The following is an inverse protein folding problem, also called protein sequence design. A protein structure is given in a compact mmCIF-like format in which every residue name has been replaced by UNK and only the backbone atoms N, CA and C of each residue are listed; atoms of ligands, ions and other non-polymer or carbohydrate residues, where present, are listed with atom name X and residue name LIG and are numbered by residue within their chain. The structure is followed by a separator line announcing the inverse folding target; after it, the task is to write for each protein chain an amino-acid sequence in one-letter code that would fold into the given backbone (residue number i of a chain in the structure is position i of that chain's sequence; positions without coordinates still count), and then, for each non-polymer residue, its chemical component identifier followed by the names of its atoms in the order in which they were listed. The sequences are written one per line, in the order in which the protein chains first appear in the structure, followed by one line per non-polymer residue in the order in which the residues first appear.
data_IF_434624260366
#
_entry.id   IF_434624260366
#
_cell.length_a   1.000
_cell.length_b   1.000
_cell.length_c   1.000
_cell.angle_alpha   90.00
_cell.angle_beta   90.00
_cell.angle_gamma   90.00
#
_symmetry.space_group_name_H-M   'P 1'
#
loop_
_entity.id
_entity.type
_entity.pdbx_description
1 polymer ?
#
# COMPACT_ATOMS: atom_id res chain seq x y z
N UNK A 1 -9.47 -11.95 -15.49
CA UNK A 1 -9.39 -12.41 -14.32
C UNK A 1 -10.57 -12.88 -13.94
N UNK A 2 -10.45 -14.52 -13.17
CA UNK A 2 -12.22 -14.87 -13.30
C UNK A 2 -12.80 -14.03 -12.15
N UNK A 3 -14.00 -13.13 -12.01
CA UNK A 3 -14.36 -12.78 -11.69
C UNK A 3 -15.23 -13.45 -10.95
N UNK A 4 -15.02 -14.26 -9.94
CA UNK A 4 -16.24 -15.22 -9.16
C UNK A 4 -17.32 -13.81 -8.52
N UNK A 5 -18.26 -14.71 -9.24
CA UNK A 5 -19.58 -13.97 -9.06
C UNK A 5 -20.06 -14.25 -7.29
N UNK A 6 -19.46 -13.39 -6.17
CA UNK A 6 -20.05 -13.72 -4.97
C UNK A 6 -20.75 -13.07 -4.53
N UNK A 7 -21.82 -13.47 -3.69
CA UNK A 7 -22.78 -12.49 -2.82
C UNK A 7 -21.43 -11.26 -2.24
N UNK A 8 -22.01 -10.11 -1.97
CA UNK A 8 -21.23 -9.04 -1.50
C UNK A 8 -21.46 -9.64 0.05
N UNK A 9 -22.21 -10.63 0.85
CA UNK A 9 -22.28 -10.86 1.86
C UNK A 9 -21.30 -11.96 2.31
N UNK A 10 -21.34 -13.28 1.58
CA UNK A 10 -19.95 -14.21 1.26
C UNK A 10 -18.45 -13.70 1.04
N UNK A 11 -18.52 -12.28 0.07
CA UNK A 11 -17.11 -11.97 -0.53
C UNK A 11 -16.60 -11.40 0.99
N UNK A 12 -17.55 -10.57 1.74
CA UNK A 12 -17.33 -9.87 3.00
C UNK A 12 -16.64 -10.56 4.17
N UNK A 13 -17.33 -11.65 4.00
CA UNK A 13 -17.18 -13.06 5.20
C UNK A 13 -15.58 -13.13 5.02
N UNK A 14 -15.53 -14.06 3.72
CA UNK A 14 -14.66 -14.81 3.49
C UNK A 14 -13.39 -13.92 3.69
N UNK A 15 -13.48 -12.69 2.84
CA UNK A 15 -12.45 -11.79 3.15
C UNK A 15 -12.27 -11.30 4.80
N UNK A 16 -12.74 -11.11 5.15
CA UNK A 16 -12.68 -10.80 6.71
C UNK A 16 -11.56 -11.75 7.47
N UNK A 17 -12.04 -12.86 7.32
CA UNK A 17 -11.21 -14.38 7.56
C UNK A 17 -10.34 -14.43 6.95
N UNK A 18 -10.09 -14.18 5.66
CA UNK A 18 -8.59 -14.64 5.17
C UNK A 18 -7.71 -13.59 5.71
N UNK A 19 -8.19 -12.18 5.71
CA UNK A 19 -7.37 -11.09 6.35
C UNK A 19 -7.20 -11.24 8.07
N UNK A 20 -7.92 -11.46 8.93
CA UNK A 20 -7.62 -12.15 10.00
C UNK A 20 -6.64 -12.89 10.27
N UNK A 21 -6.70 -14.45 9.79
CA UNK A 21 -5.59 -14.85 9.48
C UNK A 21 -4.57 -14.84 8.97
N UNK A 22 -4.55 -13.58 7.88
CA UNK A 22 -3.13 -13.43 7.54
C UNK A 22 -2.29 -12.36 8.30
N UNK A 23 -3.37 -11.72 9.00
CA UNK A 23 -2.91 -10.53 10.20
C UNK A 23 -2.71 -11.23 11.04
N UNK A 24 -2.65 -12.58 11.37
CA UNK A 24 -1.99 -13.32 12.78
C UNK A 24 -1.01 -14.25 12.56
N UNK A 25 -1.01 -14.27 11.04
CA UNK A 25 0.21 -14.93 10.65
C UNK A 25 1.59 -14.40 10.33
N UNK A 26 1.71 -12.34 10.49
CA UNK A 26 2.13 -11.75 10.23
C UNK A 26 2.68 -11.82 9.06
N UNK A 27 1.40 -12.23 7.70
CA UNK A 27 1.75 -12.11 5.86
C UNK A 27 2.80 -11.95 5.69
N UNK A 28 3.27 -10.55 5.62
CA UNK A 28 4.24 -9.89 5.26
C UNK A 28 5.62 -10.72 5.58
N UNK A 29 6.15 -11.15 6.73
CA UNK A 29 7.55 -11.59 7.06
C UNK A 29 7.28 -13.35 6.32
N UNK A 30 6.28 -13.36 6.16
CA UNK A 30 5.87 -15.25 5.65
C UNK A 30 6.73 -15.41 4.23
N UNK A 31 7.37 -16.72 4.09
CA UNK A 31 8.44 -17.28 2.90
C UNK A 31 7.01 -17.75 2.14
N UNK A 32 7.53 -17.65 0.50
CA UNK A 32 7.16 -18.24 -0.28
C UNK A 32 5.91 -19.68 -0.20
N UNK A 33 6.82 -20.23 0.72
CA UNK A 33 6.29 -22.07 0.81
C UNK A 33 5.52 -21.76 1.78
N UNK A 34 5.15 -21.06 3.03
CA UNK A 34 4.51 -20.74 3.81
C UNK A 34 3.16 -19.86 3.52
N UNK A 35 3.92 -19.42 2.51
CA UNK A 35 2.06 -18.15 2.27
C UNK A 35 1.44 -19.54 1.52
N UNK A 36 2.31 -20.41 0.36
CA UNK A 36 1.79 -21.09 -0.16
C UNK A 36 1.13 -22.32 0.36
N UNK A 37 1.49 -23.01 1.62
CA UNK A 37 0.64 -23.95 2.43
C UNK A 37 -0.36 -23.04 3.42
N UNK A 38 -0.39 -21.84 3.34
CA UNK A 38 -1.75 -21.17 3.56
C UNK A 38 -2.85 -21.54 2.96
N UNK A 39 -2.77 -21.21 1.89
CA UNK A 39 -3.58 -21.06 0.51
C UNK A 39 -3.66 -21.96 0.48
N UNK A 40 -3.02 -23.22 0.52
CA UNK A 40 -3.79 -24.44 0.91
C UNK A 40 -4.58 -25.26 1.80
N UNK A 41 -4.14 -24.60 3.18
CA UNK A 41 -5.28 -24.16 3.88
C UNK A 41 -6.59 -23.94 3.82
N UNK A 42 -6.54 -22.38 3.34
CA UNK A 42 -7.83 -21.51 2.82
C UNK A 42 -8.89 -22.58 2.35
N UNK A 43 -8.18 -23.03 1.03
CA UNK A 43 -8.83 -23.99 -0.34
C UNK A 43 -9.91 -25.18 0.30
N UNK A 44 -9.04 -25.61 1.68
CA UNK A 44 -9.44 -27.06 2.38
C UNK A 44 -10.61 -26.16 3.57
N UNK A 45 -10.48 -24.97 3.80
CA UNK A 45 -11.40 -24.30 4.45
C UNK A 45 -13.15 -24.21 4.54
N UNK A 46 -13.78 -24.93 4.94
CA UNK A 46 -15.30 -25.11 4.94
C UNK A 46 -15.92 -23.62 5.17
N UNK A 47 -15.36 -22.68 5.02
CA UNK A 47 -16.20 -21.28 5.57
C UNK A 47 -14.91 -20.32 4.47
N UNK A 48 -14.40 -20.88 4.00
CA UNK A 48 -13.49 -20.28 2.41
C UNK A 48 -13.50 -20.78 1.24
N UNK A 49 -12.65 -21.62 0.86
CA UNK A 49 -12.29 -22.51 -0.31
C UNK A 49 -13.73 -23.15 -0.55
N UNK A 50 -14.06 -23.83 0.59
CA UNK A 50 -15.24 -25.05 0.14
C UNK A 50 -16.21 -24.36 0.30
N UNK A 51 -16.71 -23.29 1.43
CA UNK A 51 -18.12 -22.34 0.59
C UNK A 51 -17.97 -21.90 -0.60
N UNK A 52 -16.78 -21.69 -1.13
CA UNK A 52 -17.18 -20.83 -2.36
C UNK A 52 -17.42 -22.08 -3.66
N UNK A 53 -17.15 -23.16 -3.52
CA UNK A 53 -16.78 -24.31 -4.57
C UNK A 53 -18.28 -24.86 -4.65
N UNK A 54 -18.82 -25.33 -3.13
CA UNK A 54 -20.57 -25.74 -2.68
C UNK A 54 -21.49 -24.64 -3.50
N UNK A 55 -21.04 -23.28 -2.79
CA UNK A 55 -22.38 -22.56 -3.21
C UNK A 55 -22.62 -21.85 -4.56
N UNK A 56 -21.27 -22.02 -5.23
CA UNK A 56 -21.02 -21.08 -6.44
C UNK A 56 -21.32 -21.84 -8.06
N UNK A 57 -21.02 -23.24 -7.36
CA UNK A 57 -19.99 -24.34 -8.63
C UNK A 57 -18.85 -23.90 -9.32
N UNK A 58 -18.27 -23.32 -8.61
CA UNK A 58 -16.96 -23.23 -9.25
C UNK A 58 -16.26 -24.05 -9.37
N UNK A 59 -14.78 -23.78 -10.15
CA UNK A 59 -13.35 -24.76 -10.16
C UNK A 59 -12.66 -24.46 -8.83
N UNK A 60 -12.33 -25.93 -9.09
CA UNK A 60 -11.04 -25.82 -7.90
C UNK A 60 -9.72 -24.67 -7.87
N UNK A 61 -9.42 -24.53 -9.56
CA UNK A 61 -8.67 -23.94 -10.12
C UNK A 61 -9.07 -22.41 -9.48
N UNK A 62 -10.65 -21.90 -10.15
CA UNK A 62 -10.74 -20.81 -10.12
C UNK A 62 -11.16 -20.40 -8.38
N UNK A 63 -11.10 -20.91 -7.71
CA UNK A 63 -10.77 -20.24 -6.28
C UNK A 63 -9.63 -20.05 -5.96
N UNK A 64 -8.65 -20.72 -6.11
CA UNK A 64 -7.04 -20.51 -5.97
C UNK A 64 -6.88 -19.57 -6.65
N UNK A 65 -6.97 -18.90 -7.87
CA UNK A 65 -6.95 -17.63 -8.41
C UNK A 65 -7.28 -16.90 -8.39
N UNK A 66 -9.06 -16.63 -7.58
CA UNK A 66 -9.38 -15.58 -6.89
C UNK A 66 -9.09 -15.14 -5.68
N UNK A 67 -8.93 -16.47 -4.85
CA UNK A 67 -7.96 -15.98 -3.03
C UNK A 67 -6.88 -15.29 -3.25
N UNK A 68 -5.85 -15.58 -4.12
CA UNK A 68 -4.25 -15.29 -4.52
C UNK A 68 -4.51 -14.02 -5.53
N UNK A 69 -5.19 -13.79 -6.45
CA UNK A 69 -4.84 -12.80 -7.31
C UNK A 69 -6.34 -11.53 -7.06
N UNK A 70 -7.28 -11.79 -6.72
CA UNK A 70 -8.11 -10.97 -5.29
C UNK A 70 -7.95 -10.38 -4.57
N UNK A 71 -8.39 -10.69 -3.69
CA UNK A 71 -8.04 -10.10 -1.93
C UNK A 71 -6.70 -10.53 -1.64
N UNK A 72 -5.90 -11.47 -1.73
CA UNK A 72 -4.10 -11.41 -1.42
C UNK A 72 -3.52 -10.36 -1.70
N UNK A 73 -3.59 -10.08 -3.06
CA UNK A 73 -3.19 -9.11 -3.91
C UNK A 73 -3.05 -7.91 -3.47
N UNK A 74 -4.26 -7.50 -2.96
CA UNK A 74 -4.67 -6.22 -2.40
C UNK A 74 -4.04 -6.07 -0.59
N UNK A 75 -4.02 -7.38 -0.45
CA UNK A 75 -3.66 -7.04 0.93
C UNK A 75 -2.56 -5.85 1.81
N UNK A 76 -1.40 -5.93 1.25
CA UNK A 76 0.05 -4.97 1.30
C UNK A 76 -1.06 -3.54 1.49
N UNK A 77 -1.87 -3.50 0.35
CA UNK A 77 -2.40 -1.80 -0.02
C UNK A 77 -3.33 -1.69 0.57
N UNK A 78 -4.05 -2.43 1.34
CA UNK A 78 -5.19 -2.29 2.09
C UNK A 78 -4.70 -1.86 3.29
N UNK A 79 -3.77 -2.56 4.12
CA UNK A 79 -3.41 -1.98 4.91
C UNK A 79 -2.31 -0.67 4.78
N UNK A 80 -2.15 -0.32 3.57
CA UNK A 80 -1.61 1.29 3.86
C UNK A 80 -3.37 1.87 3.32
N UNK A 81 -4.40 1.41 3.83
CA UNK A 81 -5.51 2.11 3.99
C UNK A 81 -5.78 2.71 2.57
N UNK A 82 -4.97 2.04 1.22
CA UNK A 82 -5.65 2.20 0.43
C UNK A 82 -6.87 1.56 -0.26
N UNK A 83 -7.96 1.67 -1.46
CA UNK A 83 -8.45 0.64 -2.22
C UNK A 83 -9.58 -0.13 -1.80
N UNK A 84 -10.86 -0.36 -2.25
CA UNK A 84 -11.85 -1.30 -1.69
C UNK A 84 -11.42 -2.13 -0.39
N UNK A 85 -10.37 -2.55 -0.56
CA UNK A 85 -9.99 -3.65 0.21
C UNK A 85 -9.48 -3.06 2.10
N UNK A 86 -9.11 -1.80 1.80
CA UNK A 86 -9.32 -1.09 3.30
C UNK A 86 -9.95 -1.48 4.83
N UNK A 87 -11.28 -1.55 3.96
CA UNK A 87 -12.30 -1.84 4.87
C UNK A 87 -12.13 -3.61 5.65
N UNK A 88 -11.49 -4.52 5.13
CA UNK A 88 -11.74 -5.64 5.35
C UNK A 88 -10.33 -5.61 6.42
N UNK A 89 -9.20 -5.11 6.52
CA UNK A 89 -7.66 -5.34 7.41
C UNK A 89 -8.01 -5.40 8.71
N UNK A 90 -8.09 -5.85 9.39
CA UNK A 90 -7.54 -6.02 11.14
C UNK A 90 -7.33 -4.72 11.50
N UNK A 91 -5.94 -4.70 11.33
CA UNK A 91 -4.73 -3.93 11.21
C UNK A 91 -4.53 -2.89 9.95
N UNK A 92 -4.22 -1.84 10.10
CA UNK A 92 -3.63 -0.56 9.13
C UNK A 92 -2.78 0.25 9.68
N UNK A 93 -2.09 0.80 9.15
CA UNK A 93 -1.03 1.94 9.45
C UNK A 93 -1.81 3.16 9.34
N UNK A 94 -1.44 4.32 9.91
CA UNK A 94 -1.99 5.70 10.23
C UNK A 94 -2.59 6.51 9.03
N UNK A 95 -2.12 6.12 7.82
CA UNK A 95 -2.46 6.59 6.55
C UNK A 95 -1.75 7.73 6.32
N UNK A 96 -2.04 7.77 4.65
CA UNK A 96 -1.26 8.98 4.00
C UNK A 96 -0.69 10.32 4.97
N UNK A 97 -1.29 11.20 5.87
CA UNK A 97 -1.39 12.16 6.88
C UNK A 97 0.08 11.73 7.57
N UNK A 98 0.81 10.60 8.20
CA UNK A 98 1.55 10.41 8.54
C UNK A 98 2.86 10.19 7.47
N UNK A 99 2.74 10.44 6.40
CA UNK A 99 3.47 10.36 5.50
C UNK A 99 3.96 11.58 4.97
N UNK A 100 2.95 12.26 4.82
CA UNK A 100 3.33 13.67 4.48
C UNK A 100 3.84 14.82 5.31
N UNK A 101 3.64 14.33 6.45
CA UNK A 101 3.83 15.36 7.81
C UNK A 101 5.61 14.70 8.27
N UNK A 102 5.85 13.65 8.07
CA UNK A 102 7.16 13.48 8.00
C UNK A 102 8.04 13.50 6.58
N UNK A 103 7.01 14.04 5.31
CA UNK A 103 8.41 14.50 4.08
C UNK A 103 8.15 15.85 3.99
N UNK A 104 7.32 16.83 4.32
CA UNK A 104 7.16 18.15 4.29
C UNK A 104 7.33 18.84 5.84
N UNK A 105 7.33 18.00 6.89
CA UNK A 105 7.22 18.64 8.32
C UNK A 105 5.01 19.26 8.32
N UNK A 106 5.05 19.83 10.01
CA UNK A 106 3.73 20.33 10.71
C UNK A 106 3.37 21.22 9.52
N UNK A 107 2.06 21.26 9.69
CA UNK A 107 1.18 22.04 8.68
C UNK A 107 0.89 22.19 7.35
N UNK A 108 1.62 20.95 6.96
CA UNK A 108 1.27 20.02 5.65
C UNK A 108 0.27 19.40 5.35
N UNK A 109 -1.13 19.36 4.71
CA UNK A 109 -2.04 18.37 4.77
C UNK A 109 -1.86 17.36 3.07
N UNK A 110 -2.49 16.28 3.44
CA UNK A 110 -2.92 15.86 2.34
C UNK A 110 -4.06 16.50 1.08
N UNK A 111 -3.94 16.59 -0.27
CA UNK A 111 -4.67 17.15 -1.06
C UNK A 111 -6.18 15.98 -1.02
N UNK A 112 -7.26 16.24 -0.68
CA UNK A 112 -8.41 15.89 -1.00
C UNK A 112 -8.22 15.16 -2.36
N UNK A 113 -8.44 13.72 -2.78
CA UNK A 113 -8.32 13.17 -3.92
C UNK A 113 -7.14 12.93 -4.95
N UNK A 114 -6.53 13.43 -4.16
CA UNK A 114 -5.00 12.76 -4.56
C UNK A 114 -4.00 11.42 -4.11
N UNK A 115 -4.75 11.00 -3.51
CA UNK A 115 -4.21 9.50 -3.27
C UNK A 115 -4.12 8.59 -4.62
N UNK A 116 -3.49 8.23 -4.77
CA UNK A 116 -3.49 6.64 -5.41
C UNK A 116 -2.21 5.67 -5.19
N UNK A 117 -2.27 4.60 -6.07
CA UNK A 117 -1.68 3.65 -5.82
C UNK A 117 -0.86 2.99 -6.91
N UNK A 118 0.08 3.52 -7.60
CA UNK A 118 1.24 2.85 -8.44
C UNK A 118 2.94 4.15 -8.66
N UNK A 119 3.76 3.99 -7.91
CA UNK A 119 3.50 3.55 -6.19
C UNK A 119 2.55 4.26 -5.40
N UNK A 120 2.64 4.20 -4.36
CA UNK A 120 1.80 4.74 -3.42
C UNK A 120 2.37 6.56 -3.31
N UNK A 121 1.27 7.25 -3.59
CA UNK A 121 1.41 8.82 -4.02
C UNK A 121 0.37 9.67 -3.14
N UNK A 122 0.75 10.96 -3.21
CA UNK A 122 -0.85 11.91 -2.98
C UNK A 122 0.56 13.06 -3.54
N UNK A 123 -0.65 14.48 -3.74
CA UNK A 123 -0.16 15.92 -3.43
C UNK A 123 -0.48 16.20 -1.85
N UNK A 124 0.38 17.07 -1.54
CA UNK A 124 0.67 17.52 -0.24
C UNK A 124 0.30 19.17 -0.46
N UNK A 125 0.04 19.53 0.39
CA UNK A 125 -0.34 21.02 0.45
C UNK A 125 0.05 21.95 1.59
N UNK A 126 0.53 22.78 1.81
CA UNK A 126 0.21 23.93 3.39
C UNK A 126 -0.57 25.20 2.78
N UNK A 127 -1.08 25.29 2.25
CA UNK A 127 -2.16 26.32 1.63
C UNK A 127 -1.68 27.21 0.39
N UNK A 128 -0.21 27.37 0.38
CA UNK A 128 0.49 28.04 -0.80
C UNK A 128 1.09 27.33 -1.39
N UNK A 129 1.62 26.12 -1.27
CA UNK A 129 2.38 25.43 -1.77
C UNK A 129 1.98 23.79 -1.99
N UNK A 130 2.31 22.97 -3.08
CA UNK A 130 1.88 22.21 -3.64
C UNK A 130 3.21 20.80 -3.51
N UNK A 131 3.24 19.61 -3.03
CA UNK A 131 4.44 18.93 -3.15
C UNK A 131 3.98 17.49 -3.68
N UNK A 132 4.36 16.68 -4.53
CA UNK A 132 4.38 15.83 -4.49
C UNK A 132 5.50 14.33 -4.14
N UNK A 133 4.06 13.86 -2.76
CA UNK A 133 4.88 12.72 -2.32
C UNK A 133 4.20 11.27 -2.48
N UNK A 134 5.54 10.42 -2.60
CA UNK A 134 5.45 9.20 -2.44
C UNK A 134 6.13 8.55 -1.58
N UNK A 135 5.77 6.97 -1.20
CA UNK A 135 6.18 6.46 -0.67
C UNK A 135 6.29 4.65 -0.58
N UNK A 136 6.95 4.17 0.33
CA UNK A 136 7.25 2.57 -0.25
C UNK A 136 8.28 2.22 0.60
N UNK A 137 8.31 0.78 0.53
CA UNK A 137 9.21 0.25 0.92
C UNK A 137 11.06 0.28 0.44
N UNK A 138 12.10 0.12 1.15
CA UNK A 138 13.66 0.37 0.48
C UNK A 138 13.49 -0.52 -0.50
N UNK A 139 13.06 -1.33 -1.24
CA UNK A 139 13.03 -2.42 -2.26
C UNK A 139 12.87 -1.44 -3.17
N UNK A 140 11.24 -0.83 -2.81
CA UNK A 140 10.95 -0.32 -4.20
C UNK A 140 11.58 1.30 -4.39
N UNK A 141 12.77 1.71 -3.72
CA UNK A 141 13.18 2.90 -3.84
C UNK A 141 13.67 3.64 -5.73
N UNK A 142 14.00 2.56 -6.54
CA UNK A 142 14.06 2.61 -7.54
C UNK A 142 13.01 3.41 -8.34
N UNK A 143 11.56 2.25 -8.15
CA UNK A 143 10.47 2.78 -8.65
C UNK A 143 9.56 3.80 -8.19
N UNK A 144 10.13 4.37 -6.50
CA UNK A 144 9.61 5.42 -6.21
C UNK A 144 10.43 6.85 -6.90
N UNK A 145 11.81 6.95 -6.80
CA UNK A 145 13.12 7.87 -7.72
C UNK A 145 11.88 7.97 -9.15
N UNK A 146 11.73 6.56 -9.90
CA UNK A 146 11.32 7.20 -11.17
C UNK A 146 10.31 7.60 -11.39
N UNK A 147 8.99 7.72 -10.69
CA UNK A 147 7.88 8.15 -10.47
C UNK A 147 8.04 9.65 -10.25
N UNK A 148 8.55 10.10 -9.32
CA UNK A 148 9.04 11.62 -8.86
C UNK A 148 9.86 12.14 -9.84
N UNK A 149 10.43 11.37 -10.80
CA UNK A 149 11.46 12.02 -11.91
C UNK A 149 9.70 11.86 -13.09
N UNK A 150 8.85 11.18 -13.23
CA UNK A 150 8.05 11.22 -14.33
C UNK A 150 7.01 12.50 -13.72
N UNK A 151 7.10 12.75 -12.63
CA UNK A 151 6.13 13.52 -12.12
C UNK A 151 6.50 15.08 -12.52
N UNK A 152 7.97 15.36 -12.17
CA UNK A 152 8.29 16.22 -12.70
C UNK A 152 8.74 16.42 -13.84
N UNK A 153 8.64 15.52 -14.68
CA UNK A 153 8.90 15.76 -16.35
C UNK A 153 7.30 16.24 -16.79
N UNK A 154 6.20 15.72 -16.15
CA UNK A 154 5.12 16.36 -17.03
C UNK A 154 4.70 17.56 -16.00
N UNK A 155 5.02 18.25 -14.81
CA UNK A 155 4.92 19.05 -14.19
C UNK A 155 5.82 20.26 -14.62
N UNK A 156 6.55 19.77 -15.32
CA UNK A 156 7.90 21.19 -15.01
C UNK A 156 8.00 22.18 -16.48
N UNK A 157 6.67 21.89 -17.53
CA UNK A 157 6.83 22.70 -18.64
C UNK A 157 6.77 23.94 -18.63
N UNK A 158 7.67 24.60 -18.86
CA UNK A 158 8.06 26.17 -19.63
C UNK A 158 7.80 27.57 -18.60
N UNK A 159 8.16 27.65 -17.61
CA UNK A 159 8.18 28.99 -17.48
C UNK A 159 8.63 30.28 -18.22
N UNK A 160 8.16 30.70 -18.71
CA UNK A 160 7.79 32.35 -19.39
C UNK A 160 7.86 32.98 -18.33
N UNK A 161 6.90 32.76 -17.69
CA UNK A 161 5.88 33.77 -16.58
C UNK A 161 5.58 32.84 -15.46
N UNK A 162 5.93 33.30 -14.22
CA UNK A 162 5.46 32.53 -12.68
C UNK A 162 6.00 30.99 -12.27
N UNK A 163 6.73 30.41 -12.58
CA UNK A 163 7.27 29.20 -11.85
C UNK A 163 6.60 29.37 -9.97
N UNK A 164 4.91 29.75 -9.71
CA UNK A 164 4.34 30.06 -8.28
C UNK A 164 3.90 28.61 -8.14
N UNK A 165 4.71 27.95 -7.35
CA UNK A 165 4.29 27.43 -5.67
C UNK A 165 4.53 25.85 -6.36
N UNK A 166 5.46 25.17 -6.92
CA UNK A 166 5.72 23.78 -6.88
C UNK A 166 7.20 23.43 -6.58
N UNK A 167 6.82 22.51 -4.94
CA UNK A 167 8.52 22.30 -4.37
C UNK A 167 8.97 21.16 -5.11
N UNK A 168 9.84 20.79 -5.11
CA UNK A 168 10.52 19.05 -5.28
C UNK A 168 10.31 17.70 -4.51
N UNK A 169 9.30 17.04 -4.82
CA UNK A 169 8.84 15.49 -4.76
C UNK A 169 9.88 15.34 -3.38
N UNK A 170 9.02 15.04 -2.28
CA UNK A 170 9.22 13.96 -1.11
C UNK A 170 9.11 12.58 -1.22
N UNK A 171 10.19 11.79 -0.85
CA UNK A 171 10.17 10.18 -0.98
C UNK A 171 10.32 9.58 -0.06
N UNK A 172 9.04 9.05 0.61
CA UNK A 172 8.88 8.51 2.21
C UNK A 172 9.39 6.79 2.04
N UNK A 173 10.39 6.68 2.29
CA UNK A 173 10.86 5.46 2.54
C UNK A 173 10.53 4.38 4.33
N UNK A 174 9.54 3.74 3.86
CA UNK A 174 8.95 3.36 5.33
C UNK A 174 9.40 1.89 5.16
N UNK A 175 9.92 1.95 6.67
CA UNK A 175 9.78 0.77 7.58
C UNK A 175 8.05 -0.05 8.64
N UNK A 176 8.47 -1.21 8.65
CA UNK A 176 7.24 -1.21 9.70
C UNK A 176 8.04 -1.99 10.98
N UNK A 177 7.08 -2.42 12.02
CA UNK A 177 7.24 -3.16 13.24
C UNK A 177 8.11 -4.49 12.72
N UNK A 178 9.40 -4.92 13.23
CA UNK A 178 10.48 -6.07 12.84
C UNK A 178 10.95 -6.03 11.55
N UNK A 179 10.91 -4.70 10.91
CA UNK A 179 11.57 -3.95 9.90
C UNK A 179 12.77 -3.15 9.84
N UNK A 180 13.84 -3.73 9.40
CA UNK A 180 15.03 -2.58 9.54
C UNK A 180 15.59 -2.06 8.50
N UNK A 181 15.94 -0.58 8.25
CA UNK A 181 16.91 -0.13 7.27
C UNK A 181 18.52 0.21 7.78
N UNK A 182 19.01 -0.57 8.08
CA UNK A 182 20.54 -0.82 8.24
C UNK A 182 21.24 0.92 7.48
N UNK A 183 22.27 1.66 8.23
CA UNK A 183 22.73 2.72 7.58
C UNK A 183 23.36 2.67 6.45
N UNK A 184 23.54 1.47 6.15
CA UNK A 184 24.03 1.55 4.45
C UNK A 184 23.19 1.36 3.30
N UNK A 185 22.16 1.09 4.03
CA UNK A 185 20.71 0.98 2.81
C UNK A 185 20.09 2.52 3.16
N UNK A 186 20.50 2.87 4.22
CA UNK A 186 19.71 4.35 4.51
C UNK A 186 20.56 5.45 3.31
N UNK A 187 21.91 5.19 3.62
CA UNK A 187 23.03 5.88 2.94
C UNK A 187 22.85 6.09 1.49
N UNK A 188 23.19 4.84 1.17
CA UNK A 188 22.53 4.58 -0.48
C UNK A 188 21.24 5.04 -1.02
N UNK A 189 19.92 5.11 -0.09
CA UNK A 189 19.35 5.83 -0.92
C UNK A 189 18.92 7.01 -0.68
N UNK A 190 19.43 8.26 0.15
CA UNK A 190 19.79 9.36 0.12
C UNK A 190 21.16 9.63 -0.86
N UNK A 191 22.09 9.15 -1.41
CA UNK A 191 22.97 9.30 -2.09
C UNK A 191 22.18 8.88 -3.70
N UNK A 192 21.27 8.13 -3.94
CA UNK A 192 20.50 7.80 -5.54
C UNK A 192 19.77 8.88 -5.55
N UNK A 193 19.37 9.44 -4.43
CA UNK A 193 17.73 10.70 -4.84
C UNK A 193 18.39 12.05 -5.11
N UNK A 194 19.71 12.00 -4.25
CA UNK A 194 20.08 13.12 -4.36
C UNK A 194 20.73 13.09 -5.54
N UNK A 195 21.26 12.39 -6.87
CA UNK A 195 21.95 12.60 -8.09
C UNK A 195 20.64 12.88 -8.47
N UNK A 196 19.52 12.53 -8.54
CA UNK A 196 18.06 13.45 -9.27
C UNK A 196 17.41 14.39 -8.64
N UNK A 197 18.61 14.91 -7.80
CA UNK A 197 17.86 16.48 -7.07
C UNK A 197 16.39 15.69 -6.10
N UNK A 198 15.85 14.76 -5.54
CA UNK A 198 14.99 14.32 -5.12
C UNK A 198 15.40 14.10 -3.34
N UNK A 199 14.52 14.51 -2.37
CA UNK A 199 14.44 14.51 -0.87
C UNK A 199 14.38 12.59 -0.88
N UNK A 200 14.74 12.08 0.09
CA UNK A 200 14.51 11.32 0.65
C UNK A 200 14.66 11.33 2.24
N UNK A 201 13.36 10.60 3.19
CA UNK A 201 13.23 10.56 4.21
C UNK A 201 12.96 9.63 4.97
N UNK A 202 13.25 8.70 5.85
CA UNK A 202 13.06 7.21 6.48
C UNK A 202 12.28 7.42 7.36
N UNK A 203 10.71 6.56 7.29
CA UNK A 203 10.11 6.64 8.70
C UNK A 203 9.26 5.45 8.87
N UNK A 204 9.61 5.22 10.13
CA UNK A 204 9.26 3.59 10.60
C UNK A 204 7.54 4.18 11.54
N UNK A 205 6.65 3.01 10.58
CA UNK A 205 5.55 2.93 10.88
C UNK A 205 4.62 1.74 11.51
N UNK A 206 4.62 2.05 12.84
CA UNK A 206 3.56 1.21 13.32
C UNK A 206 1.77 0.90 13.12
N UNK A 207 1.84 -0.64 12.99
CA UNK A 207 0.24 -0.27 12.95
C UNK A 207 -0.54 -0.02 14.22
N UNK A 208 -2.27 0.05 13.71
CA UNK A 208 -3.12 0.33 14.56
C UNK A 208 -4.46 -0.24 14.28
N UNK A 209 -5.52 -0.48 15.12
CA UNK A 209 -6.31 -1.15 14.79
C UNK A 209 -7.18 0.00 13.52
N UNK A 210 -7.67 -0.97 12.84
CA UNK A 210 -8.30 -0.20 11.41
C UNK A 210 -10.06 -0.02 12.09
N UNK A 211 -9.69 1.25 12.34
CA UNK A 211 -11.24 2.43 12.38
C UNK A 211 -12.20 2.00 11.28
N UNK A 212 -11.61 1.85 9.94
CA UNK A 212 -12.73 1.31 8.80
C UNK A 212 -13.22 -0.16 9.18
N UNK A 213 -12.96 -0.95 9.51
CA UNK A 213 -12.87 -2.10 9.83
C UNK A 213 -14.35 -2.69 9.68
N UNK A 214 -14.94 -3.15 8.49
CA UNK A 214 -16.22 -3.71 8.91
C UNK A 214 -16.36 -4.93 9.39
N UNK A 215 -17.91 -5.22 9.89
CA UNK A 215 -18.35 -6.35 10.99
C UNK A 215 -18.50 -7.18 9.89
N UNK A 216 -17.96 -8.68 9.91
CA UNK A 216 -18.68 -9.78 9.73
C UNK A 216 -20.27 -9.95 9.64
#
# INVERSE_FOLDING_TARGET
MPQLNLSEQDRRVIILKMYRTADELGWEFRSNPEKTEQYRKWFKDPQIGQRIINAYGVSEQDVRVWMKDVPMKEYARAQEGIGAFAQYVPQRFRGPHEIVQAACGEGWEVVWGSIDGKPNHCLATDGTTERYVCWGSSKQLRDLVWASIEWLADNMRQSGDKLVNKSKPGIVVTTRDGQVIDTGARERNEKLAGLCGLAVVHLHRSMIDNPDLVTA
#
